data_IF_183547423548
#
_entry.id   IF_183547423548
#
_cell.length_a   1.000
_cell.length_b   1.000
_cell.length_c   1.000
_cell.angle_alpha   90.00
_cell.angle_beta   90.00
_cell.angle_gamma   90.00
#
_symmetry.space_group_name_H-M   'P 1'
#
loop_
_entity.id
_entity.type
_entity.pdbx_description
1 polymer ?
#
# COMPACT_ATOMS: atom_id res chain seq x y z
N UNK A 1 13.82 -9.35 0.75
CA UNK A 1 14.67 -9.61 -0.52
C UNK A 1 14.10 -11.21 -0.29
N UNK A 2 12.54 -11.34 -0.74
CA UNK A 2 12.20 -12.88 -1.47
C UNK A 2 12.23 -13.41 -2.93
N UNK A 3 13.44 -14.41 -2.69
CA UNK A 3 13.88 -14.96 -4.03
C UNK A 3 12.99 -15.92 -4.10
N UNK A 4 11.90 -15.94 -5.14
CA UNK A 4 11.00 -17.28 -6.07
C UNK A 4 11.98 -17.59 -7.43
N UNK A 5 12.21 -18.72 -7.38
CA UNK A 5 12.86 -19.50 -8.43
C UNK A 5 11.15 -19.49 -9.69
N UNK A 6 11.19 -18.79 -10.37
CA UNK A 6 10.99 -18.78 -11.84
C UNK A 6 11.13 -19.88 -12.84
N UNK A 7 10.18 -20.49 -12.96
CA UNK A 7 10.92 -21.86 -14.29
C UNK A 7 10.30 -21.15 -15.65
N UNK A 8 10.92 -20.81 -16.22
CA UNK A 8 10.29 -20.19 -17.93
C UNK A 8 10.62 -21.34 -18.64
N UNK A 9 9.32 -22.26 -18.72
CA UNK A 9 9.05 -23.30 -19.70
C UNK A 9 9.05 -22.56 -20.70
N UNK A 10 10.18 -21.95 -21.76
CA UNK A 10 10.04 -22.23 -23.61
C UNK A 10 10.91 -22.42 -23.93
N UNK A 11 11.51 -23.69 -24.30
CA UNK A 11 12.28 -24.45 -25.19
C UNK A 11 12.61 -25.30 -23.81
N UNK A 12 14.46 -26.04 -24.93
CA UNK A 12 15.76 -26.26 -24.30
C UNK A 12 16.37 -25.29 -22.96
N UNK A 13 16.42 -23.98 -23.02
CA UNK A 13 17.06 -23.55 -22.19
C UNK A 13 15.94 -23.10 -20.76
N UNK A 14 17.03 -23.35 -19.94
CA UNK A 14 16.67 -23.19 -18.36
C UNK A 14 17.33 -21.63 -18.35
N UNK A 15 16.50 -20.91 -18.29
CA UNK A 15 17.25 -19.61 -17.72
C UNK A 15 17.25 -19.28 -16.12
N UNK A 16 17.86 -19.71 -14.64
CA UNK A 16 17.90 -18.93 -13.51
C UNK A 16 17.93 -17.63 -13.86
N UNK A 17 16.79 -16.72 -13.61
CA UNK A 17 16.46 -15.30 -13.25
C UNK A 17 16.42 -15.47 -12.04
N UNK A 18 17.35 -14.36 -11.57
CA UNK A 18 16.84 -13.94 -10.31
C UNK A 18 16.10 -12.58 -10.26
N UNK A 19 14.50 -12.39 -10.18
CA UNK A 19 13.97 -11.14 -9.93
C UNK A 19 13.55 -10.76 -8.69
N UNK A 20 14.62 -9.87 -8.02
CA UNK A 20 14.56 -9.21 -6.60
C UNK A 20 13.23 -8.05 -6.60
N UNK A 21 12.25 -8.47 -6.63
CA UNK A 21 11.39 -6.88 -6.11
C UNK A 21 11.38 -7.03 -4.60
N UNK A 22 11.96 -5.84 -4.30
CA UNK A 22 12.04 -5.24 -2.80
C UNK A 22 10.57 -5.25 -2.68
N UNK A 23 9.97 -7.27 -2.51
CA UNK A 23 8.90 -6.41 -1.90
C UNK A 23 7.89 -5.79 -0.66
N UNK A 24 7.78 -4.38 -0.92
CA UNK A 24 7.90 -3.72 -0.10
C UNK A 24 7.05 -2.87 -0.08
N UNK A 25 5.68 -3.18 0.77
CA UNK A 25 3.99 -2.72 0.81
C UNK A 25 3.54 -1.82 1.71
N UNK A 26 3.08 -0.75 1.02
CA UNK A 26 2.59 0.66 1.97
C UNK A 26 1.16 0.86 1.58
N UNK A 27 0.74 0.74 2.98
CA UNK A 27 -0.87 1.29 2.55
C UNK A 27 -1.36 2.60 3.15
N UNK A 28 -1.62 3.34 2.80
CA UNK A 28 -1.99 4.50 3.05
C UNK A 28 -3.50 4.73 3.54
N UNK A 29 -4.45 5.29 4.35
CA UNK A 29 -5.37 4.54 4.95
C UNK A 29 -6.00 6.04 5.44
N UNK A 30 -7.44 6.56 5.53
CA UNK A 30 -7.77 7.33 6.52
C UNK A 30 -8.61 6.62 7.75
N UNK A 31 -7.98 7.09 8.81
CA UNK A 31 -8.06 6.41 10.20
C UNK A 31 -9.81 6.10 10.61
N UNK A 32 -10.34 7.31 9.76
CA UNK A 32 -12.30 7.86 10.29
C UNK A 32 -13.00 7.06 8.93
N UNK A 33 -12.38 6.68 7.65
CA UNK A 33 -12.85 6.11 6.98
C UNK A 33 -13.88 4.68 7.05
N UNK A 34 -15.17 4.58 6.61
CA UNK A 34 -16.29 4.26 7.55
C UNK A 34 -16.17 2.57 6.33
N UNK A 35 -15.37 3.10 4.96
CA UNK A 35 -15.33 2.14 4.01
C UNK A 35 -13.94 1.27 4.62
N UNK A 36 -13.15 1.44 5.53
CA UNK A 36 -11.92 1.01 5.82
C UNK A 36 -11.71 0.86 7.30
N UNK A 37 -12.90 0.16 8.07
CA UNK A 37 -12.45 -0.10 9.46
C UNK A 37 -11.75 -0.59 9.56
N UNK A 38 -11.61 -0.46 11.17
CA UNK A 38 -10.49 -0.78 12.30
C UNK A 38 -9.91 -2.00 12.05
N UNK A 39 -11.00 -2.97 12.07
CA UNK A 39 -10.64 -4.33 11.90
C UNK A 39 -10.19 -4.82 10.72
N UNK A 40 -10.63 -4.08 8.98
CA UNK A 40 -9.76 -4.49 8.39
C UNK A 40 -8.28 -4.03 7.94
N UNK A 41 -7.95 -2.94 9.14
CA UNK A 41 -6.16 -2.95 9.24
C UNK A 41 -6.06 -3.81 9.99
N UNK A 42 -6.60 -4.22 10.91
CA UNK A 42 -5.95 -5.22 12.05
C UNK A 42 -6.05 -6.56 11.47
N UNK A 43 -6.77 -6.97 9.89
CA UNK A 43 -6.55 -8.25 9.13
C UNK A 43 -5.48 -7.78 8.68
N UNK A 44 -5.51 -7.01 7.81
CA UNK A 44 -4.45 -6.55 6.50
C UNK A 44 -3.14 -6.93 7.54
N UNK A 45 -3.04 -6.64 8.78
CA UNK A 45 -1.40 -6.58 9.69
C UNK A 45 -1.40 -8.20 9.49
N UNK A 46 -2.57 -8.65 9.91
CA UNK A 46 -2.47 -10.13 10.16
C UNK A 46 -2.19 -11.10 9.15
N UNK A 47 -2.61 -10.90 8.00
CA UNK A 47 -2.26 -11.26 6.67
C UNK A 47 -0.37 -10.97 6.39
N UNK A 48 -0.42 -9.33 6.68
CA UNK A 48 1.10 -9.52 6.06
C UNK A 48 2.05 -10.18 7.26
N UNK A 49 1.62 -10.50 8.39
CA UNK A 49 2.53 -11.34 9.71
C UNK A 49 2.41 -12.94 8.82
N UNK A 50 1.42 -13.20 8.48
CA UNK A 50 1.21 -14.61 8.74
C UNK A 50 2.07 -15.05 7.02
N UNK A 51 1.59 -13.87 6.25
CA UNK A 51 2.47 -14.24 5.01
C UNK A 51 3.99 -14.39 5.06
N UNK A 52 4.30 -13.89 6.12
CA UNK A 52 5.88 -13.52 6.81
C UNK A 52 6.47 -12.59 5.63
N UNK A 53 5.80 -11.36 5.34
CA UNK A 53 6.23 -10.44 4.30
C UNK A 53 7.33 -9.58 5.68
N UNK A 54 8.60 -8.98 4.73
CA UNK A 54 9.57 -8.74 5.25
C UNK A 54 9.54 -7.17 5.11
N UNK A 55 8.96 -6.56 4.72
CA UNK A 55 8.49 -5.05 4.61
C UNK A 55 7.45 -4.53 4.07
N UNK A 56 6.61 -4.09 5.50
CA UNK A 56 4.89 -3.60 4.82
C UNK A 56 5.01 -2.58 5.94
N UNK A 57 4.37 -1.50 5.84
CA UNK A 57 3.71 -0.77 6.25
C UNK A 57 2.67 -0.23 6.18
N UNK A 58 1.88 -0.06 7.60
CA UNK A 58 0.54 0.63 7.46
C UNK A 58 0.41 2.26 8.14
N UNK A 59 0.17 3.14 7.16
CA UNK A 59 0.05 4.44 7.68
C UNK A 59 -1.61 4.99 7.60
N UNK A 60 -1.99 5.00 8.83
CA UNK A 60 -3.29 5.89 9.01
C UNK A 60 -3.46 7.29 9.77
N UNK A 61 -4.01 7.88 9.02
CA UNK A 61 -4.49 9.62 9.02
C UNK A 61 -5.49 9.74 10.20
N UNK A 62 -5.37 9.89 10.57
CA UNK A 62 -6.15 10.79 11.94
C UNK A 62 -7.13 11.92 11.45
N UNK A 63 -8.60 12.01 11.60
CA UNK A 63 -9.78 12.95 10.75
C UNK A 63 -9.49 13.36 9.34
N UNK A 64 -9.39 11.78 8.73
CA UNK A 64 -9.50 11.42 7.80
C UNK A 64 -10.06 10.36 7.36
N UNK A 65 -10.88 10.82 6.02
CA UNK A 65 -12.30 9.88 5.54
C UNK A 65 -11.91 9.56 4.43
N UNK A 66 -12.31 8.60 3.31
CA UNK A 66 -12.39 8.00 1.70
C UNK A 66 -11.80 8.94 1.19
N UNK A 67 -11.64 8.83 0.13
CA UNK A 67 -11.19 9.46 -1.29
C UNK A 67 -10.23 10.96 -0.16
N UNK A 68 -9.30 10.92 0.72
CA UNK A 68 -8.87 11.75 1.10
C UNK A 68 -7.29 12.32 0.52
N UNK A 69 -7.35 11.89 -0.97
CA UNK A 69 -6.59 12.28 -2.09
C UNK A 69 -6.98 13.28 -3.02
N UNK A 70 -8.73 13.18 -3.37
CA UNK A 70 -8.80 13.54 -4.42
C UNK A 70 -9.80 15.01 -4.01
N UNK A 71 -9.08 16.23 -4.49
CA UNK A 71 -9.40 17.37 -4.65
C UNK A 71 -11.11 17.19 -4.82
N UNK A 72 -11.65 16.86 -5.54
CA UNK A 72 -13.30 17.01 -5.82
C UNK A 72 -13.80 16.07 -4.73
N UNK A 73 -13.48 15.69 -3.66
CA UNK A 73 -14.46 15.01 -2.83
C UNK A 73 -14.93 16.21 -1.93
N UNK A 74 -16.13 16.01 -2.21
CA UNK A 74 -17.05 17.04 -1.32
C UNK A 74 -17.82 16.71 0.01
N UNK A 75 -17.85 15.34 -0.34
CA UNK A 75 -19.26 14.33 0.67
C UNK A 75 -20.51 14.24 -0.23
N UNK A 76 -20.30 15.37 -1.28
CA UNK A 76 -21.68 15.64 -2.23
C UNK A 76 -22.63 13.87 -2.45
N UNK A 77 -20.97 13.14 -3.07
CA UNK A 77 -21.64 12.00 -3.74
C UNK A 77 -21.82 10.88 -2.75
N UNK A 78 -20.72 11.04 -2.10
CA UNK A 78 -20.84 10.36 -0.54
C UNK A 78 -20.21 11.10 0.50
N UNK A 79 -21.04 10.82 1.48
CA UNK A 79 -20.18 11.71 3.08
C UNK A 79 -19.47 11.08 3.51
N UNK A 80 -19.04 9.84 3.35
CA UNK A 80 -17.84 9.46 3.95
C UNK A 80 -16.80 9.81 2.87
N UNK A 81 -16.68 10.10 2.23
CA UNK A 81 -15.39 10.69 1.16
C UNK A 81 -15.26 12.08 0.96
N UNK A 82 -14.26 12.59 1.53
CA UNK A 82 -13.52 14.26 1.81
C UNK A 82 -12.15 14.28 1.90
N UNK A 83 -11.90 15.46 0.85
CA UNK A 83 -10.73 15.75 0.87
C UNK A 83 -9.92 16.08 1.84
N UNK A 84 -8.94 15.78 2.41
CA UNK A 84 -8.10 16.42 2.85
C UNK A 84 -6.55 16.32 2.59
N UNK A 85 -6.64 17.87 2.02
CA UNK A 85 -4.81 18.32 1.69
C UNK A 85 -3.56 18.45 2.49
N UNK A 86 -3.72 18.14 3.82
CA UNK A 86 -2.88 17.30 4.51
C UNK A 86 -2.67 16.55 4.69
N UNK A 87 -3.45 14.80 4.86
CA UNK A 87 -3.43 13.48 4.27
C UNK A 87 -3.00 13.69 3.05
N UNK A 88 -3.54 14.05 2.09
CA UNK A 88 -2.81 14.02 0.94
C UNK A 88 -1.58 13.92 0.29
N UNK A 89 -0.43 15.24 0.90
CA UNK A 89 0.40 15.53 0.94
C UNK A 89 1.35 14.88 1.75
N UNK A 90 0.88 14.39 2.77
CA UNK A 90 1.92 13.30 3.71
C UNK A 90 1.67 11.76 3.44
N UNK A 91 0.71 11.57 2.30
CA UNK A 91 0.71 9.69 1.91
C UNK A 91 1.53 10.09 0.61
N UNK A 92 1.36 11.16 -0.54
CA UNK A 92 2.54 11.79 -1.13
C UNK A 92 3.57 11.88 -0.79
N UNK A 93 3.90 12.13 -0.12
CA UNK A 93 5.60 11.99 0.57
C UNK A 93 5.57 10.76 0.76
N UNK A 94 4.65 10.11 1.80
CA UNK A 94 5.22 8.67 2.08
C UNK A 94 5.80 7.49 1.08
N UNK A 95 5.00 7.64 -0.10
CA UNK A 95 5.16 7.04 -1.60
C UNK A 95 6.31 7.55 -1.72
N UNK A 96 6.35 8.83 -1.92
CA UNK A 96 8.03 9.09 -2.69
C UNK A 96 9.46 8.11 -1.93
N UNK A 97 9.02 8.22 -0.53
CA UNK A 97 9.67 7.72 0.49
C UNK A 97 10.07 6.49 -0.34
N UNK A 98 9.15 5.71 0.11
CA UNK A 98 9.35 4.21 -0.19
C UNK A 98 9.74 4.08 -1.80
N UNK A 99 9.46 4.87 -2.91
CA UNK A 99 10.15 4.55 -4.36
C UNK A 99 11.25 4.92 -4.30
N UNK A 100 12.17 5.85 -3.37
CA UNK A 100 13.66 6.51 -3.19
C UNK A 100 14.37 5.11 -2.54
N UNK A 101 13.72 4.56 -1.53
CA UNK A 101 14.53 3.11 -1.06
C UNK A 101 14.38 2.19 -2.00
N UNK A 102 13.30 1.79 -2.75
CA UNK A 102 13.13 0.49 -3.44
C UNK A 102 13.74 0.38 -4.95
N UNK A 103 13.68 1.60 -5.45
CA UNK A 103 13.71 1.73 -7.03
C UNK A 103 15.78 1.97 -7.66
N UNK A 104 16.48 1.90 -6.65
CA UNK A 104 17.73 2.39 -6.53
C UNK A 104 18.28 1.11 -7.26
#
# INVERSE_FOLDING_TARGET
MHTRDVDYAGGDASLRGYLAFNDAELVLTGADDPLTPPDQVVAFENEMRAGKVADWQVISYGNTLHGFTNPTADGSIMKSALYDARADRRSWAAMQGLFDEVLV
#
